data_IF_240590742021
#
_entry.id   IF_240590742021
#
_cell.length_a   1.000
_cell.length_b   1.000
_cell.length_c   1.000
_cell.angle_alpha   90.00
_cell.angle_beta   90.00
_cell.angle_gamma   90.00
#
_symmetry.space_group_name_H-M   'P 1'
#
loop_
_entity.id
_entity.type
_entity.pdbx_description
1 polymer ?
#
# COMPACT_ATOMS: atom_id res chain seq x y z
N UNK A 1 1.73 16.46 -22.23
CA UNK A 1 1.24 15.91 -24.16
C UNK A 1 1.53 14.78 -24.78
N UNK A 2 1.04 13.96 -24.82
CA UNK A 2 1.71 12.83 -25.71
C UNK A 2 2.12 13.37 -27.06
N UNK A 3 3.04 12.83 -27.48
CA UNK A 3 3.76 13.56 -28.45
C UNK A 3 4.10 11.84 -29.44
N UNK A 4 3.25 11.16 -30.27
CA UNK A 4 3.47 10.37 -30.94
C UNK A 4 4.44 9.98 -31.82
N UNK A 5 5.33 8.66 -31.92
CA UNK A 5 6.11 8.73 -32.88
C UNK A 5 5.77 7.80 -33.90
N UNK A 6 5.81 8.85 -35.20
CA UNK A 6 5.25 7.51 -36.24
C UNK A 6 6.17 6.51 -37.40
N UNK A 7 5.56 5.99 -38.08
CA UNK A 7 6.51 4.95 -38.94
C UNK A 7 7.49 4.20 -38.17
N UNK A 8 6.35 3.70 -36.89
CA UNK A 8 7.05 2.64 -35.94
C UNK A 8 6.61 1.03 -36.56
N UNK A 9 7.07 0.39 -36.10
CA UNK A 9 7.08 -1.32 -36.18
C UNK A 9 6.30 -1.66 -34.61
N UNK A 10 4.77 -1.36 -34.82
CA UNK A 10 4.10 -1.99 -33.87
C UNK A 10 3.19 -3.26 -33.95
N UNK A 11 3.21 -4.19 -34.78
CA UNK A 11 2.75 -5.67 -35.54
C UNK A 11 3.06 -6.58 -34.19
N UNK A 12 4.14 -6.40 -33.07
CA UNK A 12 4.30 -7.29 -31.41
C UNK A 12 4.21 -6.03 -30.91
N UNK A 13 3.47 -5.80 -29.54
CA UNK A 13 3.63 -4.96 -28.31
C UNK A 13 3.84 -5.89 -27.76
N UNK A 14 4.91 -5.89 -26.69
CA UNK A 14 5.12 -6.37 -25.50
C UNK A 14 5.21 -5.39 -24.27
N UNK A 15 4.00 -5.75 -23.56
CA UNK A 15 3.62 -4.58 -21.98
C UNK A 15 4.00 -5.21 -21.29
N UNK A 16 4.65 -6.77 -21.18
CA UNK A 16 5.09 -7.17 -19.85
C UNK A 16 6.41 -6.34 -19.39
N UNK A 17 6.35 -6.45 -17.68
CA UNK A 17 7.50 -5.99 -17.13
C UNK A 17 8.22 -6.94 -15.79
N UNK A 18 9.12 -6.30 -15.16
CA UNK A 18 9.66 -7.09 -14.02
C UNK A 18 9.49 -5.91 -12.31
N UNK A 19 8.72 -6.33 -11.51
CA UNK A 19 8.42 -5.60 -10.26
C UNK A 19 9.25 -6.36 -9.03
N UNK A 20 10.36 -5.47 -8.72
CA UNK A 20 11.05 -6.23 -7.50
C UNK A 20 11.07 -7.72 -7.93
N UNK A 21 11.76 -8.11 -8.83
CA UNK A 21 12.17 -9.35 -9.50
C UNK A 21 11.28 -10.22 -10.05
N UNK A 22 9.67 -9.88 -10.01
CA UNK A 22 8.35 -10.85 -10.55
C UNK A 22 7.81 -10.35 -11.84
N UNK A 23 7.80 -11.23 -12.48
CA UNK A 23 7.14 -10.71 -13.64
C UNK A 23 5.34 -10.25 -14.03
N UNK A 24 5.36 -9.38 -14.36
CA UNK A 24 3.92 -8.99 -14.73
C UNK A 24 3.91 -8.99 -16.47
N UNK A 25 2.71 -9.01 -16.54
CA UNK A 25 2.05 -9.00 -17.84
C UNK A 25 1.53 -7.38 -18.40
N UNK A 26 1.58 -6.72 -17.68
CA UNK A 26 1.36 -4.82 -18.01
C UNK A 26 2.10 -4.34 -16.65
N UNK A 27 2.22 -3.62 -16.84
CA UNK A 27 3.35 -2.30 -15.42
C UNK A 27 1.81 -1.62 -15.12
N UNK A 28 0.85 -2.40 -14.63
CA UNK A 28 -0.54 -2.34 -14.22
C UNK A 28 -0.40 -2.93 -12.96
N UNK A 29 -0.55 -2.76 -11.75
CA UNK A 29 -1.25 -3.26 -10.62
C UNK A 29 -2.21 -2.77 -9.11
N UNK A 30 -2.54 -3.82 -8.99
CA UNK A 30 -3.98 -3.51 -7.49
C UNK A 30 -3.64 -2.78 -6.60
N UNK A 31 -3.78 -1.45 -6.75
CA UNK A 31 -3.76 -0.87 -4.96
C UNK A 31 -4.15 -1.45 -3.99
N UNK A 32 -3.76 -1.16 -2.73
CA UNK A 32 -4.25 -0.82 -1.57
C UNK A 32 -5.43 -0.59 -1.56
N UNK A 33 -6.97 -1.47 -1.78
CA UNK A 33 -8.43 -0.61 -1.38
C UNK A 33 -8.58 -1.75 0.09
N UNK A 34 -8.76 -0.94 1.09
CA UNK A 34 -9.37 -1.99 2.10
C UNK A 34 -11.12 -2.34 2.14
N UNK A 35 -11.29 -3.25 2.69
CA UNK A 35 -12.65 -3.85 2.68
C UNK A 35 -13.41 -4.13 1.64
N UNK A 36 -12.85 -4.66 0.44
CA UNK A 36 -14.03 -5.43 -0.56
C UNK A 36 -15.26 -5.90 -0.86
N UNK A 37 -15.28 -6.03 0.73
CA UNK A 37 -16.41 -7.26 1.25
C UNK A 37 -17.75 -6.31 0.69
N UNK A 38 -18.13 -4.99 1.26
CA UNK A 38 -18.86 -3.82 1.07
C UNK A 38 -18.81 -3.77 -0.78
N UNK A 39 -18.29 -3.72 -1.16
CA UNK A 39 -18.27 -4.25 -2.80
C UNK A 39 -18.99 -5.34 -3.52
N UNK A 40 -18.29 -6.20 -3.11
CA UNK A 40 -19.48 -7.69 -3.06
C UNK A 40 -18.34 -9.48 -2.35
N UNK A 41 -19.36 -9.91 -1.75
CA UNK A 41 -19.63 -10.81 -0.94
C UNK A 41 -18.19 -11.51 -1.01
N UNK A 42 -17.15 -11.77 -2.47
CA UNK A 42 -16.07 -12.41 -1.99
C UNK A 42 -14.99 -11.36 -1.86
N UNK A 43 -15.22 -9.88 -1.34
CA UNK A 43 -13.92 -9.44 -0.90
C UNK A 43 -12.57 -9.09 -1.45
N UNK A 44 -11.50 -9.03 -1.38
CA UNK A 44 -9.92 -9.59 -1.55
C UNK A 44 -9.92 -10.97 -1.87
N UNK A 45 -10.39 -11.79 -1.92
CA UNK A 45 -10.31 -13.03 -2.30
C UNK A 45 -10.08 -12.81 -3.76
N UNK A 46 -11.86 -12.32 -4.71
CA UNK A 46 -11.72 -12.34 -5.56
C UNK A 46 -10.72 -10.99 -6.25
N UNK A 47 -10.50 -10.51 -5.61
CA UNK A 47 -9.42 -9.34 -6.31
C UNK A 47 -8.31 -10.18 -6.48
N UNK A 48 -8.06 -10.71 -5.64
CA UNK A 48 -6.94 -12.00 -5.67
C UNK A 48 -6.63 -12.55 -6.71
N UNK A 49 -8.09 -13.57 -7.05
CA UNK A 49 -7.63 -14.18 -8.23
C UNK A 49 -7.88 -13.45 -9.34
N UNK A 50 -8.20 -12.33 -9.80
CA UNK A 50 -8.53 -11.60 -10.69
C UNK A 50 -6.82 -11.34 -11.21
N UNK A 51 -6.14 -11.07 -9.74
CA UNK A 51 -4.65 -10.35 -10.28
C UNK A 51 -3.83 -12.04 -10.52
N UNK A 52 -4.17 -13.02 -10.00
CA UNK A 52 -3.46 -14.07 -10.84
C UNK A 52 -3.55 -14.33 -11.79
N UNK A 53 -5.34 -14.37 -12.58
CA UNK A 53 -5.84 -14.85 -13.79
C UNK A 53 -4.86 -13.40 -14.73
N UNK A 54 -4.64 -12.20 -14.36
CA UNK A 54 -4.61 -11.28 -15.11
C UNK A 54 -2.20 -10.61 -15.19
N UNK A 55 -2.04 -12.41 -14.56
CA UNK A 55 -0.66 -12.18 -14.19
C UNK A 55 0.03 -10.92 -13.82
N UNK A 56 -0.60 -9.87 -12.85
CA UNK A 56 -0.56 -8.78 -11.99
C UNK A 56 0.00 -9.12 -10.50
N UNK A 57 0.51 -8.43 -9.65
CA UNK A 57 0.41 -8.09 -8.30
C UNK A 57 -0.71 -7.24 -7.86
N UNK A 58 -0.89 -8.08 -6.87
CA UNK A 58 -2.14 -7.69 -5.51
C UNK A 58 -1.53 -7.08 -4.46
N UNK A 59 -1.73 -6.02 -4.22
CA UNK A 59 -0.98 -4.67 -2.81
C UNK A 59 -2.59 -5.36 -1.80
N UNK A 60 -2.32 -6.53 -0.92
CA UNK A 60 -2.83 -6.68 -0.30
C UNK A 60 -3.58 -5.31 1.21
N UNK A 61 -4.36 -4.89 1.40
CA UNK A 61 -4.66 -3.64 2.37
C UNK A 61 -4.33 -4.52 3.79
N UNK A 62 -4.02 -3.51 4.95
CA UNK A 62 -3.74 -4.03 6.28
C UNK A 62 -5.15 -4.52 7.31
N UNK A 63 -6.05 -3.26 6.43
CA UNK A 63 -7.24 -3.17 6.98
C UNK A 63 -8.49 -4.21 5.74
N UNK A 64 -7.95 -5.70 5.58
CA UNK A 64 -8.78 -6.14 4.45
C UNK A 64 -9.96 -6.71 5.61
N UNK A 65 -11.21 -7.02 5.00
CA UNK A 65 -11.56 -8.08 5.17
C UNK A 65 -12.20 -9.54 4.84
N UNK A 66 -10.83 -9.34 4.20
CA UNK A 66 -10.49 -11.47 4.32
C UNK A 66 -9.35 -11.52 5.47
N UNK A 67 -8.45 -12.80 5.56
CA UNK A 67 -7.71 -12.46 6.19
C UNK A 67 -6.33 -12.93 5.14
N UNK A 68 -5.05 -12.11 5.64
CA UNK A 68 -4.17 -12.61 4.86
C UNK A 68 -3.68 -14.18 4.81
N UNK A 69 -4.04 -14.81 5.47
CA UNK A 69 -3.73 -16.40 5.22
C UNK A 69 -5.49 -16.88 4.20
N UNK A 70 -6.27 -16.38 4.30
CA UNK A 70 -7.48 -16.68 3.41
C UNK A 70 -6.97 -16.14 2.06
N UNK A 71 -6.73 -14.85 2.20
CA UNK A 71 -6.24 -14.13 0.74
C UNK A 71 -4.94 -15.29 -0.10
N UNK A 72 -4.36 -15.73 0.62
CA UNK A 72 -2.66 -16.21 0.36
C UNK A 72 -3.11 -17.64 -0.48
N UNK A 73 -4.00 -18.49 0.19
CA UNK A 73 -4.31 -19.87 -0.30
C UNK A 73 -5.13 -19.68 -1.35
N UNK A 74 -6.07 -18.49 -1.51
CA UNK A 74 -6.98 -18.73 -2.79
C UNK A 74 -6.72 -19.02 -3.95
N UNK A 75 -5.38 -18.77 -4.06
CA UNK A 75 -4.56 -18.71 -5.70
C UNK A 75 -3.36 -18.42 -5.82
N UNK A 76 -3.01 -18.23 -6.62
CA UNK A 76 -1.25 -18.32 -6.73
C UNK A 76 -0.61 -16.77 -7.32
N UNK A 77 -1.53 -16.03 -6.94
CA UNK A 77 -1.06 -14.72 -7.18
C UNK A 77 0.33 -14.48 -7.17
N UNK A 78 1.03 -13.18 -7.23
CA UNK A 78 2.13 -12.30 -6.60
C UNK A 78 1.18 -11.44 -6.00
N UNK A 79 1.90 -11.33 -4.60
CA UNK A 79 1.21 -10.16 -3.53
C UNK A 79 2.13 -9.49 -2.63
N UNK A 80 1.65 -8.11 -2.48
CA UNK A 80 2.47 -7.53 -1.54
C UNK A 80 1.45 -6.66 -0.56
N UNK A 81 1.84 -6.94 0.65
CA UNK A 81 1.28 -6.62 1.92
C UNK A 81 1.46 -5.08 2.09
N UNK A 82 0.04 -4.28 2.50
CA UNK A 82 0.44 -3.04 2.70
C UNK A 82 0.06 -3.13 3.96
N UNK A 83 0.82 -2.17 4.79
CA UNK A 83 0.96 -1.91 6.24
C UNK A 83 1.03 -0.70 7.05
N UNK A 84 0.73 -0.47 8.13
CA UNK A 84 0.86 0.75 8.78
C UNK A 84 1.57 0.30 10.18
N UNK A 85 2.10 1.31 10.72
CA UNK A 85 2.97 1.30 12.43
C UNK A 85 1.78 1.96 12.71
N UNK A 86 1.40 1.03 13.85
CA UNK A 86 0.57 1.24 14.95
C UNK A 86 1.56 1.56 16.52
N UNK A 87 0.68 2.02 17.10
CA UNK A 87 1.38 2.16 18.46
C UNK A 87 1.81 0.78 19.18
N UNK A 88 1.01 0.30 19.24
CA UNK A 88 1.01 -1.14 19.32
C UNK A 88 2.07 -1.77 18.36
N UNK A 89 3.38 -1.83 18.43
CA UNK A 89 4.13 -2.53 17.31
C UNK A 89 4.24 -3.52 17.36
N UNK A 90 3.73 -4.49 18.71
CA UNK A 90 3.65 -5.89 18.20
C UNK A 90 2.47 -6.40 17.24
N UNK A 91 1.56 -5.72 17.60
CA UNK A 91 0.32 -5.76 16.51
C UNK A 91 0.76 -6.11 14.87
N UNK A 92 1.45 -5.12 14.63
CA UNK A 92 2.22 -4.50 13.41
C UNK A 92 3.19 -5.94 12.90
N UNK A 93 4.50 -5.94 13.70
CA UNK A 93 5.01 -7.03 13.57
C UNK A 93 4.40 -8.42 13.51
N UNK A 94 3.08 -8.69 14.38
CA UNK A 94 1.90 -10.02 13.87
C UNK A 94 2.36 -10.13 12.32
N UNK A 95 1.27 -9.01 11.97
CA UNK A 95 0.88 -8.84 10.60
C UNK A 95 1.78 -9.15 9.61
N UNK A 96 2.38 -7.88 9.97
CA UNK A 96 3.78 -8.24 8.82
C UNK A 96 4.20 -9.97 8.76
N UNK A 97 4.76 -10.21 10.07
CA UNK A 97 5.31 -11.66 9.89
C UNK A 97 4.20 -12.59 9.50
N UNK A 98 3.45 -12.48 9.94
CA UNK A 98 2.03 -13.58 8.97
C UNK A 98 2.09 -13.48 7.63
N UNK A 99 2.33 -11.94 6.69
CA UNK A 99 1.94 -12.09 5.60
C UNK A 99 3.40 -12.82 5.05
N UNK A 100 4.87 -12.41 5.48
CA UNK A 100 5.95 -13.02 5.29
C UNK A 100 5.37 -14.68 5.15
N UNK A 101 5.43 -14.87 6.67
CA UNK A 101 5.00 -16.58 6.35
C UNK A 101 4.20 -17.22 5.54
N UNK A 102 3.16 -16.06 4.80
CA UNK A 102 1.81 -16.91 4.02
C UNK A 102 2.06 -16.14 2.32
N UNK A 103 3.94 -15.91 2.04
CA UNK A 103 4.54 -15.95 1.17
C UNK A 103 4.15 -14.95 0.25
N UNK A 104 3.82 -13.62 0.85
CA UNK A 104 3.77 -12.34 0.52
C UNK A 104 5.34 -12.29 -0.27
N UNK A 105 5.43 -10.56 -1.17
CA UNK A 105 6.46 -11.22 -1.42
C UNK A 105 7.00 -9.66 -1.13
N UNK A 106 6.85 -8.74 -0.65
CA UNK A 106 7.05 -7.35 -0.07
C UNK A 106 6.38 -6.34 0.73
N UNK A 107 6.67 -5.69 2.13
CA UNK A 107 5.95 -4.96 2.35
C UNK A 107 5.81 -3.48 1.89
N UNK A 108 4.36 -3.43 1.55
CA UNK A 108 4.27 -1.60 1.45
C UNK A 108 3.79 -0.56 2.48
N UNK A 109 4.61 -0.07 3.24
CA UNK A 109 4.58 0.47 4.39
C UNK A 109 4.14 2.05 3.89
N UNK A 110 3.00 2.74 4.53
CA UNK A 110 2.01 3.96 4.32
C UNK A 110 3.01 4.67 5.15
N UNK A 111 3.27 5.85 4.88
CA UNK A 111 3.97 6.39 5.72
C UNK A 111 3.21 8.40 5.42
N UNK A 112 1.66 8.11 4.71
CA UNK A 112 0.82 9.62 4.41
C UNK A 112 0.22 10.15 5.48
N UNK A 113 0.08 8.83 6.04
CA UNK A 113 -0.93 8.29 7.26
C UNK A 113 -1.24 8.58 8.77
N UNK A 114 -0.61 9.61 9.38
CA UNK A 114 -0.17 9.77 10.86
C UNK A 114 -1.24 9.77 11.86
N UNK A 115 -2.13 10.62 11.06
CA UNK A 115 -3.22 10.54 11.22
C UNK A 115 -4.77 10.28 10.30
N UNK A 116 -5.91 10.10 10.61
CA UNK A 116 -6.46 10.16 9.13
C UNK A 116 -6.40 11.11 8.74
N UNK A 117 -7.48 11.06 7.38
CA UNK A 117 -7.65 12.30 6.79
C UNK A 117 -8.90 12.34 6.75
N UNK A 118 -9.35 13.73 6.84
CA UNK A 118 -10.77 14.10 7.16
C UNK A 118 -11.79 13.90 5.87
N UNK A 119 -12.69 12.94 5.74
CA UNK A 119 -13.40 12.81 4.91
C UNK A 119 -15.06 12.97 5.32
N UNK A 120 -15.72 14.07 5.04
CA UNK A 120 -16.85 14.43 5.33
C UNK A 120 -18.61 13.72 4.76
N UNK A 121 -18.01 12.76 3.77
CA UNK A 121 -19.11 11.60 3.22
C UNK A 121 -19.23 10.81 4.46
N UNK A 122 -18.17 10.40 5.11
CA UNK A 122 -17.49 9.63 6.05
C UNK A 122 -18.43 9.54 7.31
N UNK A 123 -18.44 11.05 7.90
CA UNK A 123 -18.72 11.70 8.76
C UNK A 123 -20.51 11.60 8.77
N UNK A 124 -20.52 12.57 7.90
CA UNK A 124 -22.38 13.00 7.08
C UNK A 124 -22.96 11.29 7.21
N UNK A 125 -22.76 10.51 6.94
CA UNK A 125 -22.96 9.20 6.54
C UNK A 125 -23.39 8.06 8.05
N UNK A 126 -22.08 8.56 8.99
CA UNK A 126 -21.87 7.98 10.10
C UNK A 126 -21.41 6.82 9.75
N UNK A 127 -20.46 6.63 9.15
CA UNK A 127 -19.93 5.47 8.53
C UNK A 127 -19.42 4.27 9.13
N UNK A 128 -20.01 3.24 9.93
CA UNK A 128 -19.49 2.02 10.32
C UNK A 128 -18.45 1.22 9.77
N UNK A 129 -17.48 0.64 10.78
CA UNK A 129 -16.49 -0.50 10.09
C UNK A 129 -16.70 -1.59 10.71
N UNK A 130 -16.67 -2.44 9.20
CA UNK A 130 -17.19 -4.01 9.80
C UNK A 130 -15.98 -4.40 10.76
N UNK A 131 -16.08 -5.24 11.61
CA UNK A 131 -15.24 -6.38 11.44
C UNK A 131 -13.65 -6.20 11.03
N UNK A 132 -12.74 -6.05 11.14
CA UNK A 132 -11.63 -5.79 10.54
C UNK A 132 -10.91 -7.52 10.65
N UNK A 133 -10.63 -8.69 9.65
CA UNK A 133 -10.57 -10.22 10.56
C UNK A 133 -9.19 -10.32 10.98
N UNK A 134 -8.11 -9.44 10.31
CA UNK A 134 -6.71 -9.52 10.91
C UNK A 134 -6.88 -9.42 11.89
N UNK A 135 -7.55 -8.38 12.77
CA UNK A 135 -7.09 -8.14 14.17
C UNK A 135 -8.11 -8.31 14.89
N UNK A 136 -8.95 -9.65 14.27
CA UNK A 136 -9.44 -10.48 15.62
C UNK A 136 -9.00 -10.96 16.54
N UNK A 137 -9.25 -10.32 17.76
CA UNK A 137 -8.75 -11.52 19.13
C UNK A 137 -7.22 -10.30 19.26
N UNK A 138 -7.28 -9.20 18.53
CA UNK A 138 -5.64 -8.66 19.06
C UNK A 138 -6.27 -6.76 19.38
N UNK A 139 -7.31 -6.59 18.73
CA UNK A 139 -7.89 -5.02 19.36
C UNK A 139 -9.49 -5.31 19.43
N UNK A 140 -9.72 -4.85 20.01
CA UNK A 140 -11.16 -4.33 19.96
C UNK A 140 -11.69 -3.89 19.03
N UNK A 141 -12.09 -4.53 18.09
CA UNK A 141 -12.83 -3.73 17.02
C UNK A 141 -14.38 -3.37 17.39
N UNK A 142 -14.74 -3.20 18.57
CA UNK A 142 -15.79 -2.54 19.20
C UNK A 142 -15.77 -0.82 19.07
N UNK A 143 -16.86 0.07 18.41
CA UNK A 143 -17.01 1.30 18.14
C UNK A 143 -17.79 1.53 19.02
N UNK A 144 -17.31 3.15 19.91
CA UNK A 144 -18.63 3.86 20.81
C UNK A 144 -19.29 4.35 19.74
N UNK A 145 -20.62 4.67 20.01
CA UNK A 145 -21.82 5.17 19.21
C UNK A 145 -22.03 6.52 19.07
N UNK A 146 -21.06 7.34 19.49
CA UNK A 146 -22.34 8.59 20.77
C UNK A 146 -21.13 10.18 19.73
N UNK A 147 -20.29 10.18 18.99
CA UNK A 147 -19.75 11.02 18.13
C UNK A 147 -19.24 11.08 17.34
N UNK A 148 -19.66 11.18 16.00
CA UNK A 148 -18.60 11.19 14.86
C UNK A 148 -19.05 9.81 14.10
N UNK A 149 -18.05 9.70 13.09
CA UNK A 149 -17.40 8.43 12.05
C UNK A 149 -17.02 7.45 13.04
N UNK A 150 -17.29 6.00 13.14
CA UNK A 150 -16.86 5.31 14.19
C UNK A 150 -15.78 4.89 13.25
N UNK A 151 -15.03 4.92 12.00
CA UNK A 151 -13.71 4.92 11.24
C UNK A 151 -12.81 5.71 12.15
N UNK A 152 -13.34 7.29 12.25
CA UNK A 152 -12.14 7.95 12.85
C UNK A 152 -12.00 7.57 14.43
N UNK A 153 -13.06 7.56 14.93
CA UNK A 153 -12.80 7.17 16.35
C UNK A 153 -12.10 5.78 16.92
N UNK A 154 -12.36 5.00 15.73
CA UNK A 154 -11.52 3.77 16.08
C UNK A 154 -10.00 4.15 15.64
N UNK A 155 -9.88 4.93 14.38
CA UNK A 155 -8.54 4.96 14.05
C UNK A 155 -7.77 6.18 15.01
N UNK A 156 -8.33 6.86 15.65
CA UNK A 156 -7.86 8.24 16.95
C UNK A 156 -7.05 7.03 17.59
N UNK A 157 -8.22 6.62 18.45
CA UNK A 157 -8.41 6.31 19.88
C UNK A 157 -6.90 4.84 19.98
N UNK A 158 -6.89 3.91 18.80
CA UNK A 158 -5.99 2.57 18.84
C UNK A 158 -4.96 2.50 17.65
N UNK A 159 -5.21 3.03 16.70
CA UNK A 159 -4.25 2.35 15.62
C UNK A 159 -2.91 3.14 15.17
N UNK A 160 -3.32 4.75 14.86
CA UNK A 160 -2.09 4.85 14.38
C UNK A 160 -1.33 5.58 15.07
N UNK A 161 0.34 5.61 15.05
CA UNK A 161 1.30 6.04 15.61
C UNK A 161 1.39 7.52 14.80
N UNK A 162 1.40 8.53 15.13
CA UNK A 162 1.66 10.08 14.91
C UNK A 162 3.14 10.16 15.35
N UNK A 163 4.04 9.68 16.07
CA UNK A 163 5.30 9.73 16.45
C UNK A 163 5.77 8.72 15.38
N UNK A 164 5.45 8.17 13.79
CA UNK A 164 6.17 7.35 13.29
C UNK A 164 7.33 8.39 12.45
N UNK A 165 8.62 7.87 12.44
CA UNK A 165 10.11 8.53 11.91
C UNK A 165 10.41 7.75 10.98
N UNK A 166 11.60 8.54 9.87
CA UNK A 166 12.92 7.67 10.01
C UNK A 166 13.42 6.31 10.49
N UNK A 167 13.50 6.78 11.60
CA UNK A 167 14.14 5.21 12.44
C UNK A 167 13.22 4.62 12.22
N UNK A 168 12.02 4.53 12.19
CA UNK A 168 11.22 3.38 12.94
C UNK A 168 11.19 2.34 11.33
N UNK A 169 12.20 2.84 10.12
CA UNK A 169 12.36 1.86 9.02
C UNK A 169 13.31 0.69 9.39
N UNK A 170 14.19 1.21 10.15
CA UNK A 170 15.12 0.20 10.74
C UNK A 170 14.49 -0.72 11.71
N UNK A 171 13.61 -0.01 12.82
CA UNK A 171 12.60 -1.00 13.20
C UNK A 171 11.94 -1.99 12.37
N UNK A 172 11.08 -1.61 11.16
CA UNK A 172 10.34 -2.41 10.45
C UNK A 172 11.50 -3.86 9.94
N UNK A 173 12.56 -3.09 9.56
CA UNK A 173 13.87 -4.18 8.69
C UNK A 173 14.22 -4.98 9.60
N UNK A 174 14.12 -5.02 10.96
CA UNK A 174 14.59 -5.91 12.08
C UNK A 174 13.44 -6.96 11.99
N UNK A 175 12.37 -6.85 11.45
CA UNK A 175 11.35 -7.76 12.09
C UNK A 175 10.86 -8.80 10.57
N UNK A 176 11.62 -8.23 9.27
CA UNK A 176 10.86 -9.43 8.51
C UNK A 176 12.27 -8.75 7.36
N UNK A 177 12.09 -9.65 6.59
CA UNK A 177 13.46 -9.57 5.19
C UNK A 177 12.79 -9.68 4.16
N UNK A 178 11.65 -9.46 4.14
CA UNK A 178 11.09 -8.83 2.87
C UNK A 178 11.51 -7.33 2.22
N UNK A 179 11.14 -7.11 1.00
CA UNK A 179 11.50 -5.73 0.33
C UNK A 179 10.51 -4.81 1.29
N UNK A 180 10.83 -3.34 1.49
CA UNK A 180 10.29 -2.74 1.90
C UNK A 180 9.98 -1.47 0.79
N UNK A 181 8.86 -1.06 0.53
CA UNK A 181 8.12 0.10 -0.38
C UNK A 181 7.76 0.96 0.68
N UNK A 182 8.19 2.26 -0.11
CA UNK A 182 7.63 3.53 0.96
C UNK A 182 6.19 3.93 0.46
N UNK A 183 5.38 4.15 0.63
CA UNK A 183 4.06 4.83 0.14
C UNK A 183 3.38 6.13 0.88
N UNK A 184 3.55 7.13 0.14
CA UNK A 184 2.68 8.21 0.31
C UNK A 184 4.13 9.42 0.22
N UNK A 185 4.85 9.40 -0.47
CA UNK A 185 6.23 9.75 -0.77
C UNK A 185 5.76 11.19 -1.79
N UNK A 186 5.42 12.36 -1.93
CA UNK A 186 5.13 13.06 -2.65
C UNK A 186 6.10 14.39 -2.27
N UNK A 187 7.41 14.30 -1.99
CA UNK A 187 8.74 15.35 -2.44
C UNK A 187 10.11 14.69 -2.55
N UNK A 188 10.67 15.73 -3.52
CA UNK A 188 12.28 15.39 -3.57
C UNK A 188 12.72 14.79 -2.22
N UNK A 189 12.66 15.68 -1.72
CA UNK A 189 13.79 15.32 0.15
C UNK A 189 13.12 14.07 0.65
N UNK A 190 11.94 13.68 0.67
CA UNK A 190 11.45 12.43 1.12
C UNK A 190 12.40 11.51 0.58
N UNK A 191 12.07 11.41 -1.26
CA UNK A 191 12.84 10.54 -1.78
C UNK A 191 13.87 10.39 -1.69
N UNK A 192 14.54 11.35 -1.28
CA UNK A 192 16.39 11.04 -0.74
C UNK A 192 16.26 10.65 0.16
N UNK A 193 16.13 10.77 1.09
CA UNK A 193 15.63 10.23 2.80
C UNK A 193 15.35 8.68 2.86
N UNK A 194 14.25 7.98 1.65
CA UNK A 194 13.44 6.78 1.63
C UNK A 194 15.24 5.94 0.71
N UNK A 195 15.82 6.34 -0.27
CA UNK A 195 17.12 5.98 -0.50
C UNK A 195 17.98 5.93 0.79
N UNK A 196 18.47 7.01 1.20
CA UNK A 196 19.55 7.25 2.26
C UNK A 196 19.20 6.09 3.67
N UNK A 197 17.88 5.86 3.72
CA UNK A 197 17.45 4.82 4.85
C UNK A 197 17.01 3.46 4.09
N UNK A 198 17.45 3.30 2.77
CA UNK A 198 17.56 2.22 1.80
C UNK A 198 16.60 1.46 1.76
N UNK A 199 15.32 1.69 1.69
CA UNK A 199 14.31 1.17 1.02
C UNK A 199 14.31 0.35 -0.79
N UNK A 200 13.10 -0.65 -1.14
CA UNK A 200 13.46 -1.12 -1.78
C UNK A 200 12.65 -0.53 -3.15
N UNK A 201 11.79 -0.11 -2.37
CA UNK A 201 11.27 1.03 -3.67
C UNK A 201 10.42 2.58 -3.03
N UNK A 202 10.10 3.22 -3.57
CA UNK A 202 8.89 4.33 -3.38
C UNK A 202 8.39 4.17 -4.01
N UNK A 203 6.66 4.39 -3.72
CA UNK A 203 5.16 4.87 -4.30
C UNK A 203 4.71 5.86 -3.79
N UNK A 204 4.70 6.83 -5.08
CA UNK A 204 3.87 8.05 -5.30
C UNK A 204 2.63 8.18 -5.50
N UNK A 205 2.12 8.82 -4.12
CA UNK A 205 0.75 8.75 -3.71
C UNK A 205 0.44 9.39 -2.77
N UNK A 206 -0.53 10.61 -3.14
CA UNK A 206 -1.21 10.85 -2.12
C UNK A 206 -2.64 10.30 -1.36
N UNK A 207 -2.65 8.92 -1.50
CA UNK A 207 -3.59 8.18 -0.86
C UNK A 207 -5.13 8.13 -1.31
N UNK A 208 -4.72 8.47 -2.81
CA UNK A 208 -6.15 8.57 -3.50
C UNK A 208 -7.04 9.77 -3.58
N UNK A 209 -6.19 10.74 -3.14
CA UNK A 209 -6.59 12.32 -2.56
C UNK A 209 -7.39 12.16 -1.07
N UNK A 210 -7.39 11.39 -0.21
CA UNK A 210 -7.65 10.79 0.91
C UNK A 210 -7.17 11.52 2.40
N UNK A 211 -5.91 11.82 1.95
CA UNK A 211 -5.29 12.18 3.34
C UNK A 211 -6.02 13.71 3.65
N UNK A 212 -4.48 14.24 2.89
CA UNK A 212 -4.42 16.19 2.93
C UNK A 212 -4.77 16.25 1.91
N UNK A 213 -5.93 17.03 1.54
CA UNK A 213 -6.28 18.08 0.55
C UNK A 213 -5.21 19.07 -0.07
N UNK A 214 -5.20 19.62 -0.75
CA UNK A 214 -4.10 20.58 -1.95
C UNK A 214 -3.30 19.78 -1.82
N UNK A 215 -2.86 18.96 -1.63
CA UNK A 215 -1.47 18.40 -2.12
C UNK A 215 -1.57 18.13 -4.34
N UNK A 216 -0.26 17.99 -4.64
CA UNK A 216 -0.09 17.93 -6.30
C UNK A 216 -0.64 16.15 -6.59
N UNK A 217 -1.93 16.63 -7.78
CA UNK A 217 -1.66 14.98 -8.20
C UNK A 217 -0.48 14.42 -8.71
N UNK A 218 0.12 13.20 -8.39
CA UNK A 218 0.76 12.24 -8.11
C UNK A 218 1.51 12.44 -9.41
N UNK A 219 0.76 12.02 -10.85
CA UNK A 219 1.49 12.49 -12.35
C UNK A 219 2.57 13.16 -12.03
N UNK A 220 2.15 14.59 -11.43
CA UNK A 220 3.04 15.80 -11.41
C UNK A 220 4.48 15.93 -10.37
N UNK A 221 4.21 15.11 -9.44
CA UNK A 221 5.39 14.52 -8.66
C UNK A 221 6.06 14.10 -9.39
N UNK A 222 5.41 12.39 -9.82
CA UNK A 222 6.28 11.45 -10.57
C UNK A 222 7.67 12.42 -11.13
N UNK A 223 7.84 13.39 -12.17
CA UNK A 223 8.85 13.93 -12.49
C UNK A 223 10.00 13.87 -11.24
N UNK A 224 9.60 14.91 -10.29
CA UNK A 224 10.61 15.03 -9.45
C UNK A 224 11.27 13.93 -8.72
N UNK A 225 10.24 13.26 -8.17
CA UNK A 225 10.87 11.62 -7.77
C UNK A 225 12.00 10.80 -8.78
N UNK A 226 11.59 10.65 -9.32
CA UNK A 226 12.36 9.90 -10.99
C UNK A 226 13.87 10.03 -10.60
N UNK A 227 14.54 10.93 -10.91
CA UNK A 227 16.21 11.39 -11.26
C UNK A 227 16.67 10.78 -9.93
N UNK A 228 16.30 10.55 -8.76
CA UNK A 228 16.73 10.01 -8.17
C UNK A 228 17.00 8.32 -7.46
N UNK A 229 16.29 7.80 -8.18
CA UNK A 229 15.96 6.27 -8.08
C UNK A 229 16.54 5.68 -9.60
N UNK A 230 17.27 6.19 -10.26
CA UNK A 230 18.02 5.70 -11.70
C UNK A 230 19.73 6.43 -10.99
N UNK A 231 20.21 7.15 -10.35
CA UNK A 231 21.76 7.49 -9.62
C UNK A 231 21.89 6.14 -8.78
N UNK A 232 21.04 5.46 -7.86
CA UNK A 232 21.44 4.20 -7.24
C UNK A 232 22.03 3.27 -8.07
N UNK A 233 23.51 3.23 -7.89
CA UNK A 233 23.81 1.50 -9.12
C UNK A 233 23.43 0.44 -8.96
N UNK A 234 23.63 -0.84 -9.72
CA UNK A 234 22.78 -2.04 -9.91
C UNK A 234 22.96 -3.05 -9.08
N UNK A 235 23.18 -2.31 -8.08
CA UNK A 235 22.73 -3.30 -6.30
C UNK A 235 21.36 -2.80 -5.72
N UNK A 236 21.55 -1.50 -6.14
CA UNK A 236 20.15 -1.19 -5.22
C UNK A 236 18.70 -1.09 -6.76
N UNK A 237 18.25 -2.03 -6.77
CA UNK A 237 16.94 -2.49 -7.06
C UNK A 237 16.01 -1.81 -6.92
N UNK A 238 15.93 0.19 -6.80
CA UNK A 238 14.79 0.59 -6.07
C UNK A 238 13.99 0.56 -7.24
N UNK A 239 12.45 0.44 -7.03
CA UNK A 239 11.33 0.92 -8.46
C UNK A 239 10.85 1.41 -7.51
N UNK A 240 10.33 2.64 -8.84
CA UNK A 240 9.29 3.23 -8.50
C UNK A 240 7.91 2.73 -9.04
N UNK A 241 6.60 2.60 -8.22
CA UNK A 241 5.18 2.87 -8.86
C UNK A 241 4.53 3.98 -8.33
N UNK A 242 3.79 3.82 -9.36
CA UNK A 242 3.01 5.19 -9.40
C UNK A 242 1.28 4.53 -9.32
N UNK A 243 0.84 5.03 -8.15
CA UNK A 243 -0.68 4.66 -7.91
C UNK A 243 -1.35 5.60 -7.91
N UNK A 244 -1.65 6.24 -9.28
CA UNK A 244 -2.92 7.58 -9.57
C UNK A 244 -3.89 6.38 -9.30
N UNK A 245 -4.92 7.36 -9.25
CA UNK A 245 -6.41 6.98 -8.91
C UNK A 245 -7.33 8.07 -9.46
#
# INVERSE_FOLDING_TARGET
MIRPRILVDISRIDLSTTVLGYKISAPILIAPSAKHKWAHPEGEVATARAAAACDTIMILSYRSTCTIEEVASSCNAVRFFQCYVYKRRDISANLVQRAERCGYKAIVLTVDSPRLGRREKDIKNKMVNPQLKNFEGLVSTQVSTDDGSNIEAFDANTAFDASLSWKDIGWLRSITNLPVLLKGVLTHEDAIKAVEVGVDGIVVSNHGARQLDYVPPSISVLEEVKPLILAVGPACSSQLLDFST
#
